data_IF_298895090552
#
_entry.id   IF_298895090552
#
_cell.length_a   1.000
_cell.length_b   1.000
_cell.length_c   1.000
_cell.angle_alpha   90.00
_cell.angle_beta   90.00
_cell.angle_gamma   90.00
#
_symmetry.space_group_name_H-M   'P 1'
#
loop_
_entity.id
_entity.type
_entity.pdbx_description
1 polymer ?
#
# COMPACT_ATOMS: atom_id res chain seq x y z
N UNK A 1 -47.09 -3.79 34.99
CA UNK A 1 -46.91 -2.24 35.18
C UNK A 1 -45.45 -2.25 36.02
N UNK A 2 -44.21 -2.22 35.84
CA UNK A 2 -43.22 -2.01 36.33
C UNK A 2 -41.74 -2.03 34.81
N UNK A 3 -42.00 -1.47 34.08
CA UNK A 3 -41.09 -1.67 32.97
C UNK A 3 -41.33 -0.17 31.62
N UNK A 4 -41.25 1.45 32.97
CA UNK A 4 -41.85 2.18 31.93
C UNK A 4 -41.00 3.37 32.33
N UNK A 5 -39.80 3.50 33.52
CA UNK A 5 -39.09 4.08 33.57
C UNK A 5 -38.02 4.09 33.33
N UNK A 6 -37.17 3.35 32.98
CA UNK A 6 -35.73 3.83 32.42
C UNK A 6 -35.40 4.13 30.81
N UNK A 7 -36.37 4.12 30.03
CA UNK A 7 -36.02 4.99 29.07
C UNK A 7 -35.61 6.13 29.00
N UNK A 8 -35.99 7.11 29.86
CA UNK A 8 -35.63 8.67 29.94
C UNK A 8 -33.95 9.47 30.16
N UNK A 9 -33.53 8.42 30.67
CA UNK A 9 -32.03 8.94 31.14
C UNK A 9 -31.22 8.89 29.84
N UNK A 10 -31.49 7.77 28.65
CA UNK A 10 -30.42 8.58 27.53
C UNK A 10 -30.67 9.35 26.36
N UNK A 11 -32.02 10.37 26.54
CA UNK A 11 -32.34 10.91 25.49
C UNK A 11 -31.40 12.39 26.27
N UNK A 12 -31.41 12.26 27.76
CA UNK A 12 -30.69 13.83 28.38
C UNK A 12 -29.05 13.75 27.86
N UNK A 13 -28.61 12.54 28.29
CA UNK A 13 -26.81 12.19 27.75
C UNK A 13 -26.92 13.15 26.22
N UNK A 14 -27.74 12.26 25.43
CA UNK A 14 -27.59 12.75 24.15
C UNK A 14 -27.53 14.72 23.18
N UNK A 15 -28.86 15.24 24.16
CA UNK A 15 -29.08 16.70 24.43
C UNK A 15 -27.88 16.92 24.84
N UNK A 16 -27.12 17.34 25.97
CA UNK A 16 -25.89 17.61 26.31
C UNK A 16 -24.47 17.69 25.67
N UNK A 17 -24.41 16.77 24.93
CA UNK A 17 -23.61 16.71 23.85
C UNK A 17 -23.57 17.46 22.70
N UNK A 18 -24.78 18.01 22.24
CA UNK A 18 -24.96 18.76 21.60
C UNK A 18 -25.01 20.45 21.89
N UNK A 19 -24.58 20.73 22.95
CA UNK A 19 -24.65 22.27 23.76
C UNK A 19 -23.35 22.77 23.60
N UNK A 20 -22.31 22.35 23.16
CA UNK A 20 -21.18 22.77 23.29
C UNK A 20 -19.99 22.59 21.93
N UNK A 21 -21.02 23.09 20.74
CA UNK A 21 -20.40 23.29 19.31
C UNK A 21 -20.20 24.83 19.43
N UNK A 22 -19.79 25.67 19.79
CA UNK A 22 -19.28 26.94 19.79
C UNK A 22 -19.56 27.11 18.02
N UNK A 23 -20.31 28.05 17.13
CA UNK A 23 -20.61 28.19 16.17
C UNK A 23 -18.97 28.95 15.84
N UNK A 24 -18.18 27.70 15.01
CA UNK A 24 -16.83 28.63 14.17
C UNK A 24 -17.23 29.21 13.66
N UNK A 25 -17.06 30.76 13.88
CA UNK A 25 -17.80 32.25 12.99
C UNK A 25 -17.15 31.55 11.36
N UNK A 26 -17.00 32.04 10.56
CA UNK A 26 -16.89 31.80 9.23
C UNK A 26 -15.90 32.62 9.07
N UNK A 27 -14.24 32.62 9.57
CA UNK A 27 -13.21 32.96 9.34
C UNK A 27 -12.91 33.17 7.68
N UNK A 28 -12.99 34.59 7.13
CA UNK A 28 -12.49 35.33 5.89
C UNK A 28 -11.30 35.44 5.22
N UNK A 29 -11.41 35.46 3.98
CA UNK A 29 -9.77 35.65 3.74
C UNK A 29 -8.98 37.13 4.04
N UNK A 30 -9.90 37.99 4.33
CA UNK A 30 -10.20 39.35 4.98
C UNK A 30 -9.58 39.40 6.50
N UNK A 31 -10.63 39.05 6.93
CA UNK A 31 -10.17 38.07 8.75
C UNK A 31 -8.57 38.03 8.34
N UNK A 32 -8.11 37.28 7.89
CA UNK A 32 -6.87 36.78 7.71
C UNK A 32 -5.83 37.68 7.10
N UNK A 33 -6.41 38.70 6.42
CA UNK A 33 -5.16 39.45 5.51
C UNK A 33 -5.10 40.74 7.24
N UNK A 34 -6.20 41.13 8.07
CA UNK A 34 -6.04 41.71 8.93
C UNK A 34 -5.67 41.48 10.13
N UNK A 35 -5.59 39.98 10.54
CA UNK A 35 -4.48 39.45 11.30
C UNK A 35 -3.26 39.25 11.33
N UNK A 36 -2.82 39.20 9.84
CA UNK A 36 -1.64 39.00 9.49
C UNK A 36 -0.97 40.48 9.25
N UNK A 37 -1.55 41.26 9.20
CA UNK A 37 -1.36 42.99 9.08
C UNK A 37 -0.75 43.21 7.46
N UNK A 38 -1.51 42.65 6.72
CA UNK A 38 -0.79 42.69 5.20
C UNK A 38 -2.56 42.74 3.81
N UNK A 39 -1.90 42.57 2.61
CA UNK A 39 -3.30 43.08 2.04
C UNK A 39 -3.51 41.47 1.31
N UNK A 40 -5.14 41.77 1.24
CA UNK A 40 -5.95 40.51 0.77
C UNK A 40 -5.02 39.53 -0.36
N UNK A 41 -4.57 40.66 -1.03
CA UNK A 41 -3.43 40.21 -2.35
C UNK A 41 -2.34 39.43 -1.82
N UNK A 42 -1.66 39.70 -0.73
CA UNK A 42 -0.51 39.22 -0.24
C UNK A 42 -0.80 37.58 0.18
N UNK A 43 -2.31 37.63 1.10
CA UNK A 43 -2.64 36.02 1.48
C UNK A 43 -2.81 35.27 0.44
N UNK A 44 -3.74 36.16 -0.92
CA UNK A 44 -3.96 35.18 -1.89
C UNK A 44 -2.83 34.67 -2.42
N UNK A 45 -1.89 35.39 -2.53
CA UNK A 45 -0.38 35.15 -3.04
C UNK A 45 0.48 33.60 -2.80
N UNK A 46 0.09 34.06 -1.40
CA UNK A 46 0.73 33.12 -0.29
C UNK A 46 0.11 31.69 -0.74
N UNK A 47 -1.24 31.69 -0.55
CA UNK A 47 -2.06 30.40 -0.95
C UNK A 47 -1.50 29.77 -1.62
N UNK A 48 -2.28 30.84 -3.28
CA UNK A 48 -1.60 29.92 -4.50
C UNK A 48 -0.61 29.75 -4.91
N UNK A 49 0.54 30.41 -4.00
CA UNK A 49 2.24 30.37 -4.56
C UNK A 49 2.28 31.09 -6.09
N UNK A 50 2.08 31.87 -6.18
CA UNK A 50 1.88 32.70 -7.65
C UNK A 50 2.62 33.92 -7.85
N UNK A 51 3.29 34.38 -6.35
CA UNK A 51 4.23 35.35 -6.07
C UNK A 51 5.30 35.28 -5.09
N UNK A 52 6.45 35.23 -5.39
CA UNK A 52 7.53 35.39 -3.93
C UNK A 52 7.02 36.50 -3.28
N UNK A 53 7.12 35.77 -1.65
CA UNK A 53 6.66 36.57 -0.27
C UNK A 53 7.60 36.10 0.20
N UNK A 54 7.85 37.10 1.21
CA UNK A 54 9.35 36.65 2.60
C UNK A 54 9.03 35.71 3.03
N UNK A 55 9.80 34.72 3.30
CA UNK A 55 9.33 33.90 4.19
C UNK A 55 9.07 33.92 5.16
N UNK A 56 9.25 34.84 6.34
CA UNK A 56 8.93 35.12 7.49
C UNK A 56 7.18 35.47 7.27
N UNK A 57 6.78 36.17 6.21
CA UNK A 57 5.34 36.27 6.13
C UNK A 57 4.68 35.58 5.22
N UNK A 58 4.86 34.58 5.04
CA UNK A 58 4.86 33.28 4.57
C UNK A 58 4.42 32.53 6.15
N UNK A 59 5.35 32.31 6.99
CA UNK A 59 4.87 31.58 7.75
C UNK A 59 4.11 32.06 8.70
N UNK A 60 3.77 33.20 9.49
CA UNK A 60 2.91 34.00 9.61
C UNK A 60 1.49 34.00 9.24
N UNK A 61 1.12 34.02 8.18
CA UNK A 61 -0.26 33.53 6.72
C UNK A 61 -0.51 32.38 7.38
N UNK A 62 0.50 31.39 7.28
CA UNK A 62 0.33 29.91 7.12
C UNK A 62 -0.01 29.73 8.89
N UNK A 63 0.38 30.25 9.80
CA UNK A 63 0.21 30.14 11.15
C UNK A 63 -1.06 30.33 11.21
N UNK A 64 -1.12 31.62 11.12
CA UNK A 64 -2.81 32.09 11.24
C UNK A 64 -3.82 31.00 10.57
N UNK A 65 -3.44 30.69 9.12
CA UNK A 65 -4.30 29.80 8.08
C UNK A 65 -4.69 28.57 9.25
N UNK A 66 -3.23 28.05 10.16
CA UNK A 66 -3.97 26.64 10.68
C UNK A 66 -4.58 26.82 12.06
N UNK A 67 -4.15 27.93 13.09
CA UNK A 67 -5.07 28.60 13.88
C UNK A 67 -6.35 28.97 13.88
N UNK A 68 -6.68 29.29 13.07
CA UNK A 68 -8.15 29.89 12.38
C UNK A 68 -9.23 28.79 11.73
N UNK A 69 -8.39 27.58 11.35
CA UNK A 69 -9.27 26.44 10.68
C UNK A 69 -9.48 26.61 9.00
N UNK A 70 -8.32 28.01 8.57
CA UNK A 70 -9.02 28.79 6.96
C UNK A 70 -8.41 27.43 6.18
N UNK A 71 -7.75 26.75 6.49
CA UNK A 71 -7.44 25.69 5.66
C UNK A 71 -8.65 24.55 5.11
N UNK A 72 -9.55 24.31 5.53
CA UNK A 72 -10.95 24.06 5.73
C UNK A 72 -11.89 24.26 4.42
N UNK A 73 -11.27 26.02 4.56
CA UNK A 73 -12.31 26.46 3.33
C UNK A 73 -11.54 26.53 2.19
N UNK A 74 -9.95 26.61 2.37
CA UNK A 74 -9.50 26.31 1.13
C UNK A 74 -9.98 25.15 0.30
N UNK A 75 -9.72 24.26 1.29
CA UNK A 75 -10.20 22.90 0.99
C UNK A 75 -11.60 22.35 0.06
N UNK A 76 -12.87 23.45 0.80
CA UNK A 76 -13.55 23.61 0.21
C UNK A 76 -14.11 24.09 -0.64
N UNK A 77 -13.46 25.04 -1.30
CA UNK A 77 -13.37 25.79 -2.17
C UNK A 77 -12.75 25.04 -3.33
N UNK A 78 -11.82 24.85 -3.54
CA UNK A 78 -11.14 23.63 -4.32
C UNK A 78 -11.85 22.81 -4.72
N UNK A 79 -12.65 21.88 -3.37
CA UNK A 79 -13.43 20.63 -3.94
C UNK A 79 -14.69 21.18 -4.05
N UNK A 80 -15.62 22.40 -4.53
CA UNK A 80 -16.50 22.94 -5.16
C UNK A 80 -15.88 23.60 -6.96
N UNK A 81 -14.74 23.59 -6.35
CA UNK A 81 -14.07 24.16 -8.14
C UNK A 81 -14.12 22.51 -8.88
N UNK A 82 -13.67 21.50 -8.38
CA UNK A 82 -13.47 19.82 -8.40
C UNK A 82 -14.79 19.41 -8.98
N UNK A 83 -16.02 20.03 -8.21
CA UNK A 83 -17.13 19.69 -8.61
C UNK A 83 -17.81 19.92 -9.64
N UNK A 84 -17.73 19.11 -10.98
CA UNK A 84 -17.55 19.32 -12.37
C UNK A 84 -16.47 18.75 -13.52
N UNK A 85 -15.39 18.49 -12.52
CA UNK A 85 -13.99 18.31 -12.95
C UNK A 85 -13.63 16.67 -12.57
N UNK A 86 -12.57 16.22 -13.49
CA UNK A 86 -11.72 14.95 -12.61
C UNK A 86 -11.83 14.54 -10.62
N UNK A 87 -12.49 14.09 -9.89
CA UNK A 87 -12.47 14.26 -8.46
C UNK A 87 -12.70 12.96 -8.12
N UNK A 88 -12.18 11.95 -9.14
CA UNK A 88 -11.66 10.79 -8.62
C UNK A 88 -10.50 9.91 -8.69
N UNK A 89 -9.80 9.66 -7.30
CA UNK A 89 -8.53 8.87 -7.25
C UNK A 89 -9.23 7.72 -7.34
N UNK A 90 -8.63 6.77 -8.22
CA UNK A 90 -9.04 4.93 -8.39
C UNK A 90 -7.41 4.43 -7.73
N UNK A 91 -7.36 3.40 -6.66
CA UNK A 91 -6.67 2.17 -6.83
C UNK A 91 -6.76 1.42 -7.17
N UNK A 92 -6.19 1.06 -8.33
CA UNK A 92 -6.40 -0.43 -9.21
C UNK A 92 -4.97 -1.16 -8.47
N UNK A 93 -5.59 -2.30 -8.08
CA UNK A 93 -5.10 -3.26 -7.02
C UNK A 93 -5.15 -4.49 -7.34
N UNK A 94 -4.39 -5.57 -7.01
CA UNK A 94 -4.23 -7.13 -7.20
C UNK A 94 -5.39 -8.02 -6.75
N UNK A 95 -5.22 -7.74 -4.92
CA UNK A 95 -6.41 -8.03 -4.50
C UNK A 95 -6.35 -6.92 -2.78
N UNK A 96 -6.74 -7.48 -2.02
CA UNK A 96 -7.30 -6.45 -0.28
C UNK A 96 -6.76 -7.32 0.33
N UNK A 97 -6.12 -8.50 0.21
CA UNK A 97 -5.77 -9.49 1.24
C UNK A 97 -4.43 -9.15 1.55
N UNK A 98 -3.41 -8.93 0.70
CA UNK A 98 -2.27 -7.87 0.99
C UNK A 98 -1.87 -7.22 2.03
N UNK A 99 -1.65 -6.79 2.93
CA UNK A 99 -1.16 -6.40 4.22
C UNK A 99 -0.88 -4.91 3.21
N UNK A 100 -0.19 -5.02 2.77
CA UNK A 100 0.54 -3.47 1.92
C UNK A 100 -0.42 -3.07 1.11
N UNK A 101 -1.04 -3.29 0.48
CA UNK A 101 -2.54 -2.89 -0.73
C UNK A 101 -3.47 -2.02 0.57
N UNK A 102 -3.49 -3.03 1.34
CA UNK A 102 -4.88 -2.50 2.44
C UNK A 102 -4.28 -1.50 3.17
N UNK A 103 -3.09 -1.64 4.12
CA UNK A 103 -2.79 -0.22 4.48
C UNK A 103 -2.60 0.75 3.41
N UNK A 104 -1.51 0.81 2.25
CA UNK A 104 -2.24 1.85 1.27
C UNK A 104 -3.32 2.42 0.64
N UNK A 105 -4.47 1.24 0.90
CA UNK A 105 -5.97 1.95 0.69
C UNK A 105 -6.24 2.74 1.67
N UNK A 106 -6.16 2.34 2.92
CA UNK A 106 -6.69 2.50 4.28
C UNK A 106 -5.55 4.11 4.40
N UNK A 107 -4.48 4.71 4.22
CA UNK A 107 -3.69 5.68 4.17
C UNK A 107 -3.69 7.01 3.19
N UNK A 108 -3.91 6.07 1.75
CA UNK A 108 -4.11 6.88 0.71
C UNK A 108 -5.61 8.03 0.92
N UNK A 109 -7.16 6.83 1.44
CA UNK A 109 -8.07 7.27 1.81
C UNK A 109 -8.23 8.20 2.24
N UNK A 110 -7.33 8.73 3.48
CA UNK A 110 -7.25 9.65 4.57
C UNK A 110 -6.77 11.00 3.66
N UNK A 111 -5.65 10.93 3.16
CA UNK A 111 -4.59 12.01 2.29
C UNK A 111 -5.63 12.30 0.93
N UNK A 112 -6.18 11.48 0.34
CA UNK A 112 -6.67 12.20 -1.05
C UNK A 112 -8.43 12.76 -0.48
N UNK A 113 -8.55 12.23 0.50
CA UNK A 113 -10.52 13.08 1.27
C UNK A 113 -10.26 13.86 1.58
N UNK A 114 -8.90 14.16 2.68
CA UNK A 114 -8.63 15.98 2.84
C UNK A 114 -8.53 16.96 1.54
N UNK A 115 -7.85 16.53 0.40
CA UNK A 115 -7.75 16.97 -0.65
C UNK A 115 -9.20 17.29 -1.51
N UNK A 116 -10.34 16.74 -1.39
CA UNK A 116 -11.30 16.62 -1.48
C UNK A 116 -11.49 15.48 -2.95
N UNK A 117 -11.28 14.87 -3.15
CA UNK A 117 -11.15 13.78 -4.02
C UNK A 117 -11.86 12.31 -3.44
N UNK A 118 -12.95 12.05 -4.37
CA UNK A 118 -13.31 10.54 -4.10
C UNK A 118 -12.09 9.52 -3.92
N UNK A 119 -12.10 8.76 -3.34
CA UNK A 119 -10.84 7.96 -3.73
C UNK A 119 -12.19 6.33 -3.76
N UNK A 120 -12.10 5.70 -5.03
CA UNK A 120 -12.33 4.32 -5.18
C UNK A 120 -11.13 3.15 -5.35
N UNK A 121 -11.31 2.12 -4.98
CA UNK A 121 -10.53 0.68 -5.52
C UNK A 121 -10.73 -0.10 -6.45
N UNK A 122 -10.75 -0.52 -7.24
CA UNK A 122 -10.45 -1.92 -8.25
C UNK A 122 -9.91 -2.91 -8.07
N UNK A 123 -10.35 -3.89 -7.84
CA UNK A 123 -9.67 -5.02 -7.76
C UNK A 123 -9.56 -6.07 -9.15
N UNK A 124 -8.45 -6.47 -9.82
CA UNK A 124 -8.21 -7.22 -10.69
C UNK A 124 -7.52 -8.67 -10.18
N UNK A 125 -7.80 -9.37 -9.15
CA UNK A 125 -7.38 -11.19 -8.79
C UNK A 125 -6.44 -11.04 -9.79
N UNK A 126 -5.43 -10.08 -9.45
CA UNK A 126 -3.81 -10.47 -10.50
C UNK A 126 -4.44 -11.05 -12.38
N UNK A 127 -5.48 -10.96 -12.55
CA UNK A 127 -5.83 -10.93 -13.91
C UNK A 127 -6.00 -10.31 -14.18
N UNK A 128 -4.78 -10.50 -15.84
CA UNK A 128 -4.78 -9.58 -17.15
C UNK A 128 -5.85 -8.40 -17.31
N UNK A 129 -6.81 -9.95 -18.10
CA UNK A 129 -8.02 -9.53 -18.32
C UNK A 129 -8.96 -8.70 -18.16
N UNK A 130 -9.12 -9.01 -16.37
CA UNK A 130 -9.83 -8.25 -15.95
C UNK A 130 -9.04 -7.00 -15.81
N UNK A 131 -7.92 -6.70 -15.43
CA UNK A 131 -7.13 -5.50 -15.36
C UNK A 131 -7.40 -4.57 -16.24
N UNK A 132 -7.53 -5.05 -17.31
CA UNK A 132 -7.72 -4.37 -18.91
C UNK A 132 -9.10 -3.96 -18.85
N UNK A 133 -10.15 -4.38 -19.02
CA UNK A 133 -11.24 -4.41 -18.29
C UNK A 133 -11.58 -3.05 -17.64
N UNK A 134 -10.97 -2.88 -16.11
CA UNK A 134 -11.22 -2.26 -15.29
C UNK A 134 -10.51 -0.98 -15.95
N UNK A 135 -9.25 -0.89 -16.66
CA UNK A 135 -8.61 -0.04 -17.10
C UNK A 135 -9.38 0.68 -18.21
N UNK A 136 -10.11 0.04 -19.31
CA UNK A 136 -11.12 0.81 -20.02
C UNK A 136 -11.98 1.45 -19.76
N UNK A 137 -12.40 0.69 -18.67
CA UNK A 137 -13.57 1.64 -18.11
C UNK A 137 -13.43 2.84 -17.22
N UNK A 138 -12.58 2.45 -16.67
CA UNK A 138 -11.77 4.25 -16.19
C UNK A 138 -11.71 5.05 -17.31
N UNK A 139 -10.84 4.65 -18.26
CA UNK A 139 -10.23 5.64 -19.42
C UNK A 139 -11.61 6.47 -20.06
N UNK A 140 -12.79 5.58 -19.68
CA UNK A 140 -13.94 6.67 -20.44
C UNK A 140 -14.89 6.90 -19.13
N UNK A 141 -14.09 6.96 -18.06
CA UNK A 141 -14.83 8.22 -17.28
C UNK A 141 -13.81 9.38 -16.69
N UNK A 142 -14.66 10.25 -17.77
CA UNK A 142 -14.22 11.36 -17.42
C UNK A 142 -13.61 12.54 -15.87
N UNK A 143 -14.22 11.31 -15.17
CA UNK A 143 -14.14 12.00 -13.65
C UNK A 143 -13.32 11.31 -12.53
N UNK A 144 -12.21 10.81 -13.57
CA UNK A 144 -10.82 10.16 -12.97
C UNK A 144 -9.79 11.55 -12.84
N UNK A 145 -9.58 11.54 -11.98
CA UNK A 145 -7.92 12.44 -11.84
C UNK A 145 -6.74 12.17 -11.94
N UNK A 146 -6.51 10.63 -11.59
CA UNK A 146 -5.22 10.00 -11.30
C UNK A 146 -5.82 8.54 -10.85
N UNK A 147 -4.39 7.89 -11.04
CA UNK A 147 -4.89 6.16 -10.89
C UNK A 147 -3.26 5.96 -9.93
N UNK A 148 -3.56 5.25 -8.84
CA UNK A 148 -2.67 4.12 -8.17
C UNK A 148 -2.86 3.07 -8.88
N UNK A 149 -1.56 2.36 -9.62
CA UNK A 149 -2.16 1.29 -10.33
C UNK A 149 -0.62 0.23 -9.76
N UNK A 150 -0.78 -0.23 -9.15
CA UNK A 150 -0.18 -1.99 -8.82
C UNK A 150 -0.50 -2.95 -10.26
N UNK A 151 0.45 -2.64 -11.31
CA UNK A 151 0.27 -3.67 -12.37
C UNK A 151 0.29 -5.17 -12.30
N UNK A 152 -0.66 -5.98 -12.93
CA UNK A 152 -0.80 -7.13 -12.96
C UNK A 152 0.59 -7.75 -14.00
N UNK A 153 1.23 -7.12 -14.80
CA UNK A 153 2.14 -7.35 -16.08
C UNK A 153 3.58 -6.35 -15.65
N UNK A 154 4.79 -6.56 -16.08
CA UNK A 154 5.65 -5.48 -16.41
C UNK A 154 5.55 -5.17 -17.48
N UNK A 155 5.07 -5.82 -18.80
CA UNK A 155 5.08 -5.14 -20.10
C UNK A 155 4.31 -3.94 -20.73
N UNK A 156 5.24 -3.19 -21.36
CA UNK A 156 4.34 -1.88 -21.77
C UNK A 156 3.32 -2.17 -22.57
N UNK A 157 3.49 -2.97 -23.60
CA UNK A 157 2.53 -2.88 -24.37
C UNK A 157 1.07 -3.49 -24.08
N UNK A 158 0.86 -4.06 -22.70
CA UNK A 158 -0.27 -4.32 -21.86
C UNK A 158 -1.17 -2.85 -21.59
N UNK A 159 -0.28 -1.94 -21.69
CA UNK A 159 -0.96 -0.75 -20.68
C UNK A 159 -0.74 0.24 -21.89
N UNK A 160 -0.72 0.33 -23.38
CA UNK A 160 -0.75 1.44 -24.17
C UNK A 160 -1.56 2.37 -24.24
N UNK A 161 -3.07 1.77 -23.67
CA UNK A 161 -4.03 3.02 -23.55
C UNK A 161 -4.09 3.63 -22.75
N UNK A 162 -3.65 3.48 -21.79
CA UNK A 162 -3.39 3.90 -20.19
C UNK A 162 -2.26 5.31 -20.47
N UNK A 163 -1.08 4.59 -21.00
CA UNK A 163 0.21 5.81 -21.08
C UNK A 163 -0.54 6.47 -22.08
N UNK A 164 -0.92 6.13 -23.42
CA UNK A 164 -1.85 7.37 -24.10
C UNK A 164 -2.78 8.35 -23.93
N UNK A 165 -3.10 7.85 -22.66
CA UNK A 165 -5.13 8.59 -22.44
C UNK A 165 -4.60 9.99 -21.64
N UNK A 166 -3.59 10.07 -21.34
CA UNK A 166 -3.20 11.73 -20.83
C UNK A 166 -4.09 11.46 -19.13
N UNK A 167 -4.40 10.00 -18.35
CA UNK A 167 -4.92 10.01 -17.25
C UNK A 167 -3.36 10.24 -16.70
N UNK A 168 -3.41 10.89 -15.58
CA UNK A 168 -2.35 11.13 -14.49
C UNK A 168 -2.43 9.59 -13.70
N UNK A 169 -0.93 8.64 -13.50
CA UNK A 169 -0.93 7.85 -13.05
C UNK A 169 0.53 7.18 -12.56
N UNK A 170 0.18 6.11 -11.23
CA UNK A 170 1.53 6.17 -10.72
C UNK A 170 1.85 4.81 -10.59
N UNK A 171 2.83 3.91 -10.86
CA UNK A 171 2.88 2.78 -10.13
C UNK A 171 3.16 2.42 -8.78
N UNK A 172 2.78 1.23 -8.33
CA UNK A 172 3.17 0.78 -7.00
C UNK A 172 3.29 -0.57 -6.81
N UNK A 173 4.23 -1.11 -5.75
CA UNK A 173 5.02 -1.95 -5.60
C UNK A 173 5.21 -2.64 -6.84
N UNK A 174 4.90 -2.54 -7.41
CA UNK A 174 5.36 -3.14 -9.39
C UNK A 174 5.72 -2.12 -10.56
N UNK A 175 6.01 -2.44 -11.58
CA UNK A 175 6.84 -1.60 -12.06
C UNK A 175 6.11 -1.67 -13.40
N UNK A 176 6.08 -0.83 -14.67
CA UNK A 176 6.01 -1.14 -15.95
C UNK A 176 7.19 -0.68 -16.85
N UNK A 177 7.50 -2.03 -16.99
CA UNK A 177 9.64 -2.02 -17.35
C UNK A 177 9.16 -1.04 -19.07
N UNK A 178 10.43 -0.01 -19.05
CA UNK A 178 10.38 0.88 -20.00
C UNK A 178 9.37 2.04 -20.64
N UNK A 179 8.30 2.10 -19.59
CA UNK A 179 6.92 2.88 -20.05
C UNK A 179 7.45 4.80 -19.19
N UNK A 180 8.66 4.50 -18.91
CA UNK A 180 9.12 6.26 -17.98
C UNK A 180 7.81 6.34 -17.12
N UNK A 181 7.27 5.79 -16.78
CA UNK A 181 6.08 5.95 -15.83
C UNK A 181 7.01 5.46 -14.14
N UNK A 182 6.54 7.24 -13.14
CA UNK A 182 6.92 7.09 -12.16
C UNK A 182 6.38 5.83 -11.21
N UNK A 183 7.42 5.07 -10.28
CA UNK A 183 7.07 4.32 -9.69
C UNK A 183 7.45 4.34 -7.89
N UNK A 184 7.11 3.46 -7.54
CA UNK A 184 7.10 3.84 -5.49
C UNK A 184 6.95 1.92 -4.98
N UNK A 185 8.26 1.30 -5.25
CA UNK A 185 8.66 0.25 -5.45
C UNK A 185 9.56 -0.28 -3.65
N UNK A 186 9.59 -1.46 -3.55
CA UNK A 186 10.78 -1.77 -2.18
C UNK A 186 11.78 -2.53 -2.67
N UNK A 187 12.65 -2.49 -1.80
CA UNK A 187 13.91 -2.62 -1.79
C UNK A 187 14.42 -4.56 -2.08
N UNK A 188 12.82 -4.87 -3.37
CA UNK A 188 12.90 -6.72 -2.79
C UNK A 188 13.95 -7.14 -3.21
N UNK A 189 15.28 -7.08 -4.18
CA UNK A 189 16.02 -7.54 -4.10
C UNK A 189 17.47 -7.46 -2.37
N UNK A 190 17.64 -5.80 -2.36
CA UNK A 190 18.24 -5.95 -1.07
C UNK A 190 17.48 -6.54 0.41
N UNK A 191 16.62 -7.32 0.45
CA UNK A 191 15.61 -7.53 1.48
C UNK A 191 15.80 -9.04 1.13
N UNK A 192 15.06 -9.61 0.24
CA UNK A 192 15.43 -10.78 -0.03
C UNK A 192 17.13 -11.42 0.26
N UNK A 193 17.61 -10.45 -0.30
CA UNK A 193 19.67 -10.43 -0.47
C UNK A 193 19.99 -11.46 1.66
N UNK A 194 19.28 -10.03 1.99
CA UNK A 194 19.55 -10.48 3.37
C UNK A 194 19.23 -11.26 4.00
N UNK A 195 18.11 -11.78 4.44
CA UNK A 195 16.92 -13.14 4.69
C UNK A 195 17.75 -14.70 3.67
N UNK A 196 18.28 -14.63 2.86
CA UNK A 196 19.20 -15.70 2.17
C UNK A 196 20.60 -15.68 2.71
N UNK A 197 20.90 -14.02 2.92
CA UNK A 197 22.45 -14.18 3.18
C UNK A 197 22.39 -14.48 4.96
N UNK A 198 21.42 -14.30 6.00
CA UNK A 198 21.21 -14.70 7.35
C UNK A 198 21.35 -16.26 7.37
N UNK A 199 20.43 -16.73 6.37
CA UNK A 199 19.77 -18.25 6.33
C UNK A 199 21.61 -19.08 6.01
N UNK A 200 22.31 -18.32 4.94
CA UNK A 200 23.70 -18.92 5.06
C UNK A 200 24.61 -18.65 5.96
N UNK A 201 24.78 -17.50 6.61
CA UNK A 201 25.54 -16.90 7.51
C UNK A 201 25.49 -17.92 8.60
N UNK A 202 23.86 -18.20 8.93
CA UNK A 202 24.06 -19.52 9.95
C UNK A 202 24.50 -21.09 9.66
N UNK A 203 25.00 -21.42 8.66
CA UNK A 203 25.33 -22.45 8.27
C UNK A 203 24.87 -22.92 7.35
N UNK A 204 22.97 -22.66 6.55
CA UNK A 204 22.69 -23.76 6.00
C UNK A 204 22.98 -23.65 4.73
N UNK A 205 23.28 -24.87 4.19
CA UNK A 205 23.38 -24.77 2.94
C UNK A 205 22.26 -25.45 1.96
N UNK A 206 21.02 -26.02 2.38
CA UNK A 206 20.32 -26.56 1.48
C UNK A 206 19.26 -25.40 2.25
N UNK A 207 18.95 -24.16 0.98
CA UNK A 207 17.86 -23.32 1.76
C UNK A 207 16.95 -23.73 0.21
N UNK A 208 15.32 -23.46 0.89
CA UNK A 208 14.44 -23.59 -0.42
C UNK A 208 13.68 -22.04 -0.36
N UNK A 209 13.91 -21.48 -1.25
CA UNK A 209 13.23 -20.27 -1.34
C UNK A 209 11.71 -20.02 -2.34
N UNK A 210 10.73 -20.09 -1.34
CA UNK A 210 9.35 -20.02 -2.26
C UNK A 210 8.97 -18.85 -2.95
N UNK A 211 8.73 -18.50 -4.00
CA UNK A 211 8.02 -17.03 -4.33
C UNK A 211 6.66 -17.27 -5.43
N UNK A 212 6.36 -16.26 -5.27
CA UNK A 212 4.98 -16.11 -5.62
C UNK A 212 4.77 -16.26 -7.27
N UNK A 213 4.25 -17.10 -7.92
CA UNK A 213 4.12 -17.22 -9.37
C UNK A 213 3.11 -16.20 -10.22
N UNK A 214 3.84 -14.95 -10.62
CA UNK A 214 3.64 -13.85 -11.30
C UNK A 214 4.77 -13.52 -12.04
N UNK A 215 4.09 -12.76 -12.80
CA UNK A 215 5.16 -11.76 -14.01
C UNK A 215 5.26 -10.72 -13.87
N UNK A 216 5.81 -10.27 -12.53
CA UNK A 216 5.83 -9.21 -11.82
C UNK A 216 7.46 -8.89 -12.20
N UNK A 217 7.72 -7.50 -12.32
CA UNK A 217 9.29 -6.83 -11.31
C UNK A 217 9.58 -7.53 -9.86
N UNK A 218 8.40 -7.36 -9.50
CA UNK A 218 8.65 -7.77 -7.81
C UNK A 218 9.16 -8.75 -7.65
N UNK A 219 8.85 -10.28 -8.42
CA UNK A 219 9.50 -11.66 -8.62
C UNK A 219 11.08 -11.88 -8.90
N UNK A 220 11.06 -10.88 -9.97
CA UNK A 220 12.26 -10.97 -10.35
C UNK A 220 13.73 -10.00 -9.45
N UNK A 221 13.08 -9.44 -9.12
CA UNK A 221 13.95 -8.70 -7.76
C UNK A 221 14.36 -9.60 -6.71
N UNK A 222 13.50 -10.36 -6.69
CA UNK A 222 12.88 -11.21 -5.23
C UNK A 222 14.28 -12.24 -5.93
N UNK A 223 13.78 -12.70 -6.73
CA UNK A 223 14.84 -14.26 -7.54
C UNK A 223 15.98 -13.83 -7.21
N UNK A 224 16.55 -12.24 -8.05
CA UNK A 224 17.78 -12.01 -8.41
C UNK A 224 18.55 -11.46 -6.60
N UNK A 225 17.75 -11.18 -5.63
CA UNK A 225 18.15 -11.45 -4.36
C UNK A 225 18.87 -12.39 -3.74
N UNK A 226 18.11 -13.64 -3.70
CA UNK A 226 18.15 -15.10 -3.57
C UNK A 226 19.61 -15.39 -4.33
N UNK A 227 19.70 -15.58 -5.63
CA UNK A 227 20.71 -15.77 -6.16
C UNK A 227 22.05 -15.24 -6.22
N UNK A 228 22.24 -13.76 -5.62
CA UNK A 228 23.24 -13.02 -5.40
C UNK A 228 23.74 -13.78 -3.97
N UNK A 229 22.62 -13.98 -2.88
CA UNK A 229 23.18 -14.85 -2.01
C UNK A 229 23.43 -15.71 -1.90
N UNK A 230 23.40 -16.60 -3.23
CA UNK A 230 23.53 -18.06 -3.03
C UNK A 230 25.34 -18.00 -3.95
N UNK A 231 25.26 -16.49 -4.60
CA UNK A 231 26.93 -16.42 -5.44
C UNK A 231 27.98 -16.29 -4.46
N UNK A 232 27.33 -15.25 -3.25
CA UNK A 232 28.48 -14.64 -2.49
C UNK A 232 28.94 -15.56 -1.77
N UNK A 233 28.10 -17.13 -1.16
CA UNK A 233 28.71 -18.24 -0.95
C UNK A 233 29.28 -19.37 -1.59
N UNK A 234 29.66 -19.12 -2.82
CA UNK A 234 29.96 -20.20 -3.76
C UNK A 234 29.17 -21.14 -3.97
N UNK A 235 28.24 -20.65 -3.65
CA UNK A 235 26.64 -21.64 -3.96
C UNK A 235 26.30 -21.69 -5.91
N UNK A 236 26.29 -22.78 -6.25
CA UNK A 236 25.55 -23.21 -7.47
C UNK A 236 24.53 -22.69 -8.07
N UNK A 237 24.16 -21.47 -8.42
CA UNK A 237 23.01 -21.09 -8.72
C UNK A 237 21.87 -21.92 -9.97
N UNK A 238 22.58 -23.16 -10.37
CA UNK A 238 21.62 -23.56 -11.02
C UNK A 238 21.24 -24.94 -10.06
N UNK A 239 21.71 -25.10 -9.14
CA UNK A 239 21.17 -25.94 -7.99
C UNK A 239 20.39 -25.04 -7.01
N UNK A 240 19.94 -23.89 -7.14
CA UNK A 240 19.27 -23.13 -6.46
C UNK A 240 17.45 -23.70 -6.22
N UNK A 241 17.34 -24.18 -4.80
CA UNK A 241 15.87 -24.71 -5.19
C UNK A 241 15.07 -23.39 -4.81
N UNK A 242 14.22 -23.19 -5.98
CA UNK A 242 13.27 -22.35 -5.96
C UNK A 242 11.80 -22.80 -6.59
N UNK A 243 10.72 -22.91 -5.63
CA UNK A 243 9.17 -23.10 -6.10
C UNK A 243 8.69 -21.75 -6.21
N UNK A 244 7.35 -22.15 -6.96
CA UNK A 244 6.64 -20.90 -7.54
C UNK A 244 5.69 -21.48 -6.99
N UNK A 245 4.36 -20.63 -5.86
CA UNK A 245 3.42 -20.66 -5.16
C UNK A 245 2.42 -20.07 -6.31
N UNK A 246 1.31 -20.44 -6.65
CA UNK A 246 -0.18 -19.74 -7.08
C UNK A 246 -1.07 -19.45 -6.40
N UNK A 247 -1.13 -18.11 -5.72
CA UNK A 247 -1.61 -18.18 -4.57
C UNK A 247 -3.67 -17.70 -4.85
N UNK A 248 -3.50 -17.23 -6.49
CA UNK A 248 -5.09 -17.13 -6.74
C UNK A 248 -5.99 -18.69 -6.94
N UNK A 249 -4.98 -19.79 -6.53
CA UNK A 249 -5.12 -21.30 -6.32
C UNK A 249 -6.18 -21.41 -5.12
N UNK A 250 -5.96 -20.20 -4.46
CA UNK A 250 -6.59 -20.73 -2.84
C UNK A 250 -5.77 -20.99 -1.94
N UNK A 251 -5.50 -21.01 -0.49
CA UNK A 251 -5.21 -21.85 0.67
C UNK A 251 -4.58 -23.15 0.92
N UNK A 252 -5.60 -24.11 0.01
CA UNK A 252 -5.60 -25.89 0.20
C UNK A 252 -4.38 -25.78 -0.70
N UNK A 253 -4.39 -25.30 -1.91
CA UNK A 253 -3.52 -25.85 -3.05
C UNK A 253 -2.27 -25.10 -2.46
N UNK A 254 -2.11 -24.28 -2.31
CA UNK A 254 -0.91 -23.69 -1.99
C UNK A 254 -0.40 -24.20 -0.84
N UNK A 255 -0.85 -24.67 0.48
CA UNK A 255 -0.48 -25.85 1.66
C UNK A 255 -0.16 -26.60 0.55
N UNK A 256 -0.47 -27.27 -0.09
CA UNK A 256 -0.43 -29.01 -0.68
C UNK A 256 1.30 -28.79 -1.65
N UNK A 257 1.27 -27.42 -2.23
CA UNK A 257 2.40 -27.04 -3.21
C UNK A 257 3.63 -26.76 -2.48
N UNK A 258 3.34 -26.56 -1.01
CA UNK A 258 4.35 -26.12 -0.12
C UNK A 258 4.93 -27.15 0.59
N UNK A 259 3.81 -28.39 1.06
CA UNK A 259 4.60 -29.70 1.47
C UNK A 259 4.76 -30.37 0.79
N UNK A 260 4.10 -31.19 -0.74
CA UNK A 260 5.34 -31.34 -1.78
C UNK A 260 6.32 -30.81 -1.80
N UNK A 261 6.71 -29.47 -1.91
CA UNK A 261 8.22 -29.10 -2.20
C UNK A 261 8.78 -29.14 -0.86
N UNK A 262 8.85 -29.07 0.94
CA UNK A 262 9.28 -29.56 1.80
C UNK A 262 9.87 -30.74 1.74
N UNK A 263 8.75 -31.98 1.16
CA UNK A 263 8.79 -33.26 0.94
C UNK A 263 10.04 -33.43 -0.09
N UNK A 264 10.34 -32.81 -1.21
CA UNK A 264 11.18 -33.17 -1.92
C UNK A 264 12.27 -32.73 -1.66
N UNK A 265 12.82 -31.58 -1.57
CA UNK A 265 13.89 -30.90 -1.42
C UNK A 265 14.55 -31.30 0.11
N UNK A 266 13.76 -31.29 1.28
CA UNK A 266 14.09 -31.23 2.48
C UNK A 266 15.44 -30.75 2.59
N UNK A 267 14.74 -28.91 2.64
CA UNK A 267 15.39 -27.88 3.12
C UNK A 267 16.01 -27.80 4.43
N UNK A 268 16.92 -27.70 5.41
CA UNK A 268 17.15 -27.08 6.45
C UNK A 268 16.77 -25.64 6.89
N UNK A 269 16.70 -24.74 5.93
CA UNK A 269 16.02 -23.60 6.19
C UNK A 269 14.63 -23.28 4.97
N UNK A 270 14.19 -22.20 5.04
CA UNK A 270 13.25 -21.89 4.16
C UNK A 270 13.40 -20.54 3.99
N UNK A 271 13.12 -19.68 3.04
CA UNK A 271 13.09 -17.87 2.24
C UNK A 271 11.38 -18.12 1.89
N UNK A 272 10.51 -17.29 2.54
CA UNK A 272 9.46 -16.94 2.02
C UNK A 272 9.35 -15.77 1.39
N UNK A 273 8.65 -15.74 0.31
CA UNK A 273 9.19 -14.43 -0.91
C UNK A 273 7.84 -13.77 -0.67
N UNK A 274 6.63 -14.07 0.14
CA UNK A 274 5.87 -12.66 0.37
C UNK A 274 4.99 -13.34 1.94
N UNK A 275 4.20 -12.63 2.13
CA UNK A 275 3.98 -12.55 3.58
C UNK A 275 2.27 -13.49 3.45
N UNK A 276 2.03 -13.56 2.27
CA UNK A 276 0.76 -14.70 2.28
C UNK A 276 1.57 -16.27 2.24
N UNK A 277 2.87 -16.20 1.58
CA UNK A 277 3.86 -17.42 1.26
C UNK A 277 3.87 -18.01 2.81
N UNK A 278 4.45 -16.66 3.40
CA UNK A 278 4.73 -17.31 5.04
C UNK A 278 3.83 -17.69 5.42
N UNK A 279 2.80 -17.19 5.84
CA UNK A 279 1.53 -17.47 6.37
C UNK A 279 1.47 -18.96 6.33
N UNK A 280 1.34 -19.49 4.57
CA UNK A 280 1.20 -21.06 4.46
C UNK A 280 1.69 -21.38 4.99
N UNK A 281 3.15 -21.27 4.44
CA UNK A 281 4.40 -21.75 5.12
C UNK A 281 3.97 -22.45 6.46
N UNK A 282 4.08 -21.47 7.33
CA UNK A 282 4.03 -21.88 9.10
C UNK A 282 2.88 -22.57 9.13
N UNK A 283 1.59 -22.40 8.55
CA UNK A 283 0.28 -23.44 8.65
C UNK A 283 1.05 -25.02 8.24
N UNK A 284 1.71 -24.80 7.21
CA UNK A 284 2.42 -26.55 6.90
C UNK A 284 2.77 -26.97 7.51
N UNK A 285 3.93 -25.99 7.83
CA UNK A 285 4.87 -27.03 9.23
C UNK A 285 4.30 -27.35 10.50
N UNK A 286 2.90 -26.44 10.71
CA UNK A 286 2.06 -26.89 12.04
C UNK A 286 1.61 -28.15 11.64
N UNK A 287 0.86 -28.16 10.63
CA UNK A 287 0.09 -29.06 10.12
C UNK A 287 0.91 -30.53 9.43
N UNK A 288 2.35 -30.62 9.46
CA UNK A 288 3.04 -31.60 9.42
C UNK A 288 3.98 -32.03 10.76
N UNK A 289 3.59 -31.65 11.51
CA UNK A 289 4.18 -31.76 12.71
C UNK A 289 5.85 -30.98 13.01
N UNK A 290 6.01 -30.06 11.90
CA UNK A 290 7.41 -29.96 11.79
C UNK A 290 7.80 -28.72 12.74
N UNK A 291 9.47 -29.13 13.64
CA UNK A 291 9.60 -28.03 14.87
C UNK A 291 10.25 -26.67 13.42
N UNK A 292 10.04 -25.46 14.44
CA UNK A 292 10.57 -24.56 13.46
C UNK A 292 11.14 -23.26 15.16
N UNK A 293 11.99 -23.61 15.06
CA UNK A 293 13.39 -23.48 14.28
C UNK A 293 13.97 -24.73 14.51
N UNK A 294 13.52 -25.94 15.62
CA UNK A 294 14.31 -26.86 15.51
C UNK A 294 14.70 -27.97 14.45
N UNK A 295 13.86 -27.98 13.40
CA UNK A 295 13.95 -28.90 12.17
C UNK A 295 14.24 -27.93 11.31
N UNK A 296 13.24 -26.98 11.08
CA UNK A 296 13.78 -26.31 9.81
C UNK A 296 13.63 -24.54 10.35
N UNK A 297 14.62 -23.83 9.66
CA UNK A 297 14.47 -22.20 10.31
C UNK A 297 13.93 -21.52 9.03
N UNK A 298 13.20 -20.49 9.71
CA UNK A 298 12.31 -19.87 8.43
C UNK A 298 12.53 -18.34 8.51
N UNK A 299 12.67 -17.61 7.40
CA UNK A 299 12.67 -15.86 7.12
C UNK A 299 11.93 -15.95 6.35
N UNK A 300 11.00 -15.12 6.85
CA UNK A 300 9.67 -14.49 5.92
C UNK A 300 9.86 -12.88 5.61
N UNK A 301 8.97 -12.60 4.31
CA UNK A 301 9.39 -11.57 4.04
C UNK A 301 7.57 -10.42 4.61
N UNK A 302 7.94 -9.51 4.67
CA UNK A 302 7.21 -8.75 5.60
C UNK A 302 6.96 -8.71 7.27
N UNK A 303 6.09 -7.84 7.80
CA UNK A 303 6.03 -8.12 9.02
C UNK A 303 4.56 -7.85 9.69
N UNK A 304 3.73 -8.77 9.65
CA UNK A 304 2.48 -9.24 9.72
C UNK A 304 2.07 -9.52 11.63
N UNK A 305 0.92 -8.50 11.78
CA UNK A 305 0.54 -8.77 13.46
C UNK A 305 1.08 -10.23 13.65
N UNK A 306 0.13 -10.92 12.71
CA UNK A 306 0.22 -12.49 13.54
C UNK A 306 1.70 -13.29 13.83
N UNK A 307 2.63 -12.46 13.34
CA UNK A 307 3.70 -13.18 13.14
C UNK A 307 4.80 -12.87 14.54
N UNK A 308 3.85 -11.81 15.11
CA UNK A 308 4.66 -11.22 16.55
C UNK A 308 4.19 -12.67 17.94
N UNK A 309 3.16 -13.59 17.27
CA UNK A 309 2.49 -14.70 17.70
C UNK A 309 3.50 -15.98 17.21
N UNK A 310 4.48 -16.07 16.36
CA UNK A 310 5.20 -17.12 16.27
C UNK A 310 6.84 -16.53 16.88
N UNK A 311 6.91 -17.59 17.67
CA UNK A 311 8.33 -17.20 18.36
C UNK A 311 9.54 -17.73 17.76
N UNK A 312 9.59 -17.84 16.60
CA UNK A 312 10.62 -18.35 15.51
C UNK A 312 10.94 -17.64 14.02
N UNK A 313 10.22 -16.67 13.91
CA UNK A 313 9.92 -16.07 12.29
C UNK A 313 11.06 -14.95 12.76
N UNK A 314 11.59 -14.60 11.86
CA UNK A 314 12.93 -13.82 11.62
C UNK A 314 12.36 -12.76 9.98
N UNK A 315 11.59 -11.64 10.48
CA UNK A 315 11.24 -10.89 9.64
C UNK A 315 12.36 -10.01 9.32
N UNK A 316 11.95 -9.50 7.47
CA UNK A 316 12.72 -8.69 6.43
C UNK A 316 11.82 -7.94 6.13
#
# INVERSE_FOLDING_TARGET
IRDAQESRGLGDVYKRQKGCCMSKSKVTIKEIAEMAGVSIATVSHVINRTRYVRPELVDKIEKIIVETGYQNKIADKERKLLVGRESTIVAVIPNIESTIYRDMVAYVKQLVSVQGYQFLVAITDNDLKEEAQVLAGLLINKKVAGIIHAPVSDVASNYTKLIQSGVPFVCVERNILGSGIDSVEFRDREAIFKGADYLLASGHKNVLFFRESTDSTTRDERTKGFLNALEKYNINTNDANIVDVTLEKGEDDCMLAIQKALRRYRPTAVLAGGNRITLYLMKTLRDMGIDCPGEISVVGFGDESWSELTLSLIHI
#
